data_IF_519093211077
#
_entry.id   IF_519093211077
#
_cell.length_a   1.000
_cell.length_b   1.000
_cell.length_c   1.000
_cell.angle_alpha   90.00
_cell.angle_beta   90.00
_cell.angle_gamma   90.00
#
_symmetry.space_group_name_H-M   'P 1'
#
loop_
_entity.id
_entity.type
_entity.pdbx_description
1 polymer ?
#
# COMPACT_ATOMS: atom_id res chain seq x y z
N UNK A 1 -17.96 -24.09 22.66
CA UNK A 1 -17.85 -22.80 23.08
C UNK A 1 -16.78 -21.96 22.71
N UNK A 2 -15.42 -22.58 23.26
CA UNK A 2 -14.19 -21.73 23.19
C UNK A 2 -14.09 -21.80 21.42
N UNK A 3 -14.14 -23.07 21.06
CA UNK A 3 -13.69 -22.86 19.57
C UNK A 3 -14.24 -22.21 18.86
N UNK A 4 -15.61 -21.65 18.82
CA UNK A 4 -16.51 -21.03 17.83
C UNK A 4 -16.15 -20.08 18.27
N UNK A 5 -15.85 -19.31 19.14
CA UNK A 5 -15.40 -17.57 19.82
C UNK A 5 -14.33 -17.31 19.12
N UNK A 6 -13.09 -18.44 19.11
CA UNK A 6 -12.22 -18.36 18.33
C UNK A 6 -11.90 -18.32 16.81
N UNK A 7 -13.12 -19.25 16.77
CA UNK A 7 -13.18 -18.72 14.73
C UNK A 7 -13.87 -17.72 14.56
N UNK A 8 -14.50 -17.17 15.23
CA UNK A 8 -15.20 -15.92 14.96
C UNK A 8 -14.21 -14.40 15.30
N UNK A 9 -13.57 -15.01 16.25
CA UNK A 9 -12.52 -13.97 16.38
C UNK A 9 -11.55 -13.72 15.40
N UNK A 10 -11.35 -14.89 14.61
CA UNK A 10 -10.15 -15.03 13.73
C UNK A 10 -10.96 -14.31 12.60
N UNK A 11 -12.00 -14.62 12.22
CA UNK A 11 -12.82 -14.03 10.64
C UNK A 11 -12.66 -12.43 11.53
N UNK A 12 -12.74 -11.86 12.56
CA UNK A 12 -12.95 -10.26 12.35
C UNK A 12 -11.84 -9.74 12.19
N UNK A 13 -10.45 -10.29 12.09
CA UNK A 13 -9.29 -9.91 12.32
C UNK A 13 -8.56 -9.57 10.94
N UNK A 14 -8.72 -11.53 10.89
CA UNK A 14 -7.68 -12.07 9.47
C UNK A 14 -8.45 -11.20 7.91
N UNK A 15 -9.64 -11.28 7.44
CA UNK A 15 -10.67 -10.44 6.86
C UNK A 15 -10.01 -9.06 6.74
N UNK A 16 -9.79 -8.05 7.88
CA UNK A 16 -9.04 -6.56 7.62
C UNK A 16 -7.61 -6.49 7.54
N UNK A 17 -6.86 -7.66 7.95
CA UNK A 17 -5.92 -8.29 7.85
C UNK A 17 -5.04 -8.07 6.62
N UNK A 18 -5.81 -9.26 5.68
CA UNK A 18 -5.87 -9.52 3.95
C UNK A 18 -6.01 -8.45 3.74
N UNK A 19 -7.08 -7.48 3.68
CA UNK A 19 -7.45 -6.28 2.70
C UNK A 19 -6.15 -5.43 3.29
N UNK A 20 -5.87 -5.27 3.98
CA UNK A 20 -4.95 -4.06 4.97
C UNK A 20 -3.83 -4.46 4.30
N UNK A 21 -3.23 -5.53 3.90
CA UNK A 21 -2.60 -5.84 3.30
C UNK A 21 -2.04 -6.67 1.45
N UNK A 22 -3.39 -6.59 0.96
CA UNK A 22 -3.61 -6.24 -0.37
C UNK A 22 -3.32 -4.84 -0.58
N UNK A 23 -4.24 -4.34 0.26
CA UNK A 23 -4.66 -2.59 -0.34
C UNK A 23 -2.86 -1.78 -0.35
N UNK A 24 -2.34 -2.46 1.01
CA UNK A 24 -0.77 -1.62 0.57
C UNK A 24 -0.15 -2.01 0.14
N UNK A 25 -0.41 -3.16 -0.56
CA UNK A 25 0.39 -4.17 -1.82
C UNK A 25 0.37 -3.52 -3.70
N UNK A 26 -1.16 -3.81 -3.45
CA UNK A 26 -1.02 -2.81 -4.57
C UNK A 26 -0.88 -1.01 -5.25
N UNK A 27 -0.99 -0.68 -3.82
CA UNK A 27 -0.07 0.60 -3.51
C UNK A 27 1.17 1.02 -3.93
N UNK A 28 2.08 0.01 -3.12
CA UNK A 28 3.47 -0.12 -3.22
C UNK A 28 3.97 -0.04 -5.04
N UNK A 29 2.95 -1.47 -5.67
CA UNK A 29 3.50 -1.74 -7.11
C UNK A 29 3.24 -0.42 -7.81
N UNK A 30 1.86 -0.11 -7.52
CA UNK A 30 1.42 1.61 -8.40
C UNK A 30 2.54 2.28 -8.38
N UNK A 31 3.15 2.64 -6.86
CA UNK A 31 3.96 3.55 -6.72
C UNK A 31 5.57 3.17 -7.55
N UNK A 32 5.65 2.12 -7.54
CA UNK A 32 6.93 1.51 -7.75
C UNK A 32 6.99 1.72 -9.75
N UNK A 33 5.93 1.33 -9.90
CA UNK A 33 6.23 1.19 -11.28
C UNK A 33 5.91 3.26 -11.67
N UNK A 34 4.94 3.88 -11.56
CA UNK A 34 5.33 5.16 -11.42
C UNK A 34 6.69 6.15 -11.36
N UNK A 35 7.11 5.76 -10.18
CA UNK A 35 8.33 6.23 -9.65
C UNK A 35 9.52 5.46 -10.88
N UNK A 36 9.34 4.43 -11.40
CA UNK A 36 10.27 4.08 -12.29
C UNK A 36 10.22 4.79 -13.76
N UNK A 37 8.74 5.10 -13.84
CA UNK A 37 8.48 6.24 -15.34
C UNK A 37 8.68 7.34 -15.43
N UNK A 38 8.66 7.87 -14.04
CA UNK A 38 9.21 9.27 -13.43
C UNK A 38 10.60 9.61 -13.72
N UNK A 39 11.57 8.60 -13.06
CA UNK A 39 13.06 8.27 -13.18
C UNK A 39 13.69 8.58 -14.65
N UNK A 40 12.74 8.55 -15.96
CA UNK A 40 12.72 8.70 -17.19
C UNK A 40 12.51 9.91 -17.61
N UNK A 41 11.87 10.85 -16.81
CA UNK A 41 11.64 12.13 -17.74
C UNK A 41 12.57 13.39 -17.22
N UNK A 42 13.16 13.04 -15.89
CA UNK A 42 13.88 14.13 -15.69
C UNK A 42 13.53 15.57 -14.48
N UNK A 43 14.26 15.80 -13.63
CA UNK A 43 14.31 17.38 -12.84
C UNK A 43 12.27 17.64 -12.46
N UNK A 44 12.17 18.48 -13.12
CA UNK A 44 10.58 19.34 -13.20
C UNK A 44 9.50 18.14 -13.42
N UNK A 45 9.67 17.10 -14.38
CA UNK A 45 9.06 16.34 -14.78
C UNK A 45 8.36 15.46 -13.87
N UNK A 46 10.07 14.63 -12.97
CA UNK A 46 9.94 13.90 -12.19
C UNK A 46 8.95 14.15 -11.10
N UNK A 47 8.95 15.40 -10.25
CA UNK A 47 8.60 15.94 -8.65
C UNK A 47 6.88 15.89 -9.44
N UNK A 48 6.43 16.43 -10.35
CA UNK A 48 5.31 16.55 -10.82
C UNK A 48 4.49 15.56 -10.93
N UNK A 49 5.32 14.01 -11.79
CA UNK A 49 4.46 13.09 -11.89
C UNK A 49 4.60 12.12 -10.36
N UNK A 50 5.22 12.31 -9.61
CA UNK A 50 5.33 11.48 -8.16
C UNK A 50 4.20 11.95 -7.34
N UNK A 51 4.50 13.75 -7.47
CA UNK A 51 3.23 14.48 -6.50
C UNK A 51 2.17 14.02 -6.95
N UNK A 52 1.39 14.04 -8.36
CA UNK A 52 0.57 14.01 -8.86
C UNK A 52 0.00 12.61 -7.95
N UNK A 53 0.90 11.48 -8.64
CA UNK A 53 0.50 10.25 -8.42
C UNK A 53 0.02 9.97 -6.81
N UNK A 54 1.34 10.62 -5.93
CA UNK A 54 0.97 10.46 -4.41
C UNK A 54 -0.31 10.96 -4.09
N UNK A 55 -0.92 12.02 -4.50
CA UNK A 55 -2.17 12.37 -4.64
C UNK A 55 -3.59 11.51 -4.87
N UNK A 56 -3.23 11.00 -6.22
CA UNK A 56 -4.64 10.00 -6.59
C UNK A 56 -4.44 8.86 -6.11
N UNK A 57 -3.25 8.38 -5.40
CA UNK A 57 -3.46 7.67 -4.37
C UNK A 57 -4.06 7.37 -3.32
N UNK A 58 -3.59 8.47 -2.61
CA UNK A 58 -4.41 9.07 -1.08
C UNK A 58 -5.74 8.45 -1.25
N UNK A 59 -6.59 9.62 -2.43
CA UNK A 59 -7.83 9.52 -2.39
C UNK A 59 -8.29 8.27 -2.94
N UNK A 60 -7.44 7.41 -4.06
CA UNK A 60 -8.48 6.05 -3.99
C UNK A 60 -8.11 5.42 -2.75
N UNK A 61 -6.83 5.12 -2.27
CA UNK A 61 -6.90 4.83 -0.74
C UNK A 61 -8.56 4.86 0.34
N UNK A 62 -7.90 6.45 0.67
CA UNK A 62 -9.30 6.96 1.23
C UNK A 62 -10.37 6.37 0.77
N UNK A 63 -11.28 6.29 -0.47
CA UNK A 63 -12.23 5.81 -1.43
C UNK A 63 -12.37 4.10 -0.70
N UNK A 64 -11.53 3.36 -0.99
CA UNK A 64 -11.24 2.42 -0.81
C UNK A 64 -11.60 1.58 0.56
N UNK A 65 -10.83 2.50 1.46
CA UNK A 65 -10.92 2.07 2.89
C UNK A 65 -12.45 2.49 3.69
N UNK A 66 -13.05 3.53 2.95
CA UNK A 66 -14.39 4.47 3.31
C UNK A 66 -15.59 3.21 2.59
N UNK A 67 -14.85 2.89 1.27
CA UNK A 67 -15.70 1.95 0.46
C UNK A 67 -16.00 0.42 1.75
N UNK A 68 -15.05 -0.39 2.15
CA UNK A 68 -14.73 -1.71 3.23
C UNK A 68 -15.55 -1.46 4.45
N UNK A 69 -14.88 0.49 5.17
CA UNK A 69 -16.00 0.96 6.20
C UNK A 69 -17.29 0.47 6.38
N UNK A 70 -17.68 0.85 5.51
CA UNK A 70 -19.33 1.95 5.43
C UNK A 70 -19.82 0.55 4.78
N UNK A 71 -19.62 0.31 3.62
CA UNK A 71 -20.33 -1.33 2.69
C UNK A 71 -20.17 -2.37 3.56
N UNK A 72 -19.26 -2.94 4.15
CA UNK A 72 -18.66 -4.37 4.41
C UNK A 72 -18.63 -4.32 5.88
N UNK A 73 -18.75 -3.01 6.40
CA UNK A 73 -18.74 -2.89 8.09
C UNK A 73 -17.43 -3.76 8.83
N UNK A 74 -15.88 -3.62 8.39
CA UNK A 74 -15.13 -3.99 8.83
C UNK A 74 -14.76 -3.48 9.79
N UNK A 75 -14.13 -3.99 10.50
CA UNK A 75 -13.72 -3.53 11.43
C UNK A 75 -12.64 -2.63 11.42
N UNK A 76 -12.68 -1.34 11.89
CA UNK A 76 -11.83 -0.21 11.68
C UNK A 76 -10.19 0.13 12.00
N UNK A 77 -10.33 -0.61 13.14
CA UNK A 77 -8.92 -0.15 14.14
C UNK A 77 -8.40 -1.40 13.21
N UNK A 78 -8.67 -2.85 13.32
CA UNK A 78 -7.38 -3.45 12.89
C UNK A 78 -7.65 -3.54 11.11
N UNK A 79 -8.60 -3.18 10.54
CA UNK A 79 -7.55 -2.70 9.21
C UNK A 79 -6.75 -1.38 9.19
N UNK A 80 -7.20 -0.41 9.86
CA UNK A 80 -5.63 0.86 10.12
C UNK A 80 -4.68 0.12 10.35
N UNK A 81 -4.47 -0.30 11.45
CA UNK A 81 -2.77 -0.88 11.93
C UNK A 81 -2.43 -2.08 11.19
N UNK A 82 -3.43 -2.68 9.86
CA UNK A 82 -3.17 -3.35 9.23
C UNK A 82 -2.44 -3.13 7.97
N UNK A 83 -2.94 -2.04 7.56
CA UNK A 83 -2.32 -0.97 6.37
C UNK A 83 -1.50 -0.51 7.12
N UNK A 84 -1.56 0.33 8.27
CA UNK A 84 -0.36 0.77 8.65
C UNK A 84 0.66 0.45 8.64
N UNK A 85 0.82 -1.17 9.19
CA UNK A 85 1.91 -1.77 9.10
C UNK A 85 2.74 -2.70 7.66
N UNK A 86 1.48 -2.64 6.61
CA UNK A 86 1.72 -3.45 5.68
C UNK A 86 2.18 -2.08 4.78
N UNK A 87 2.17 -1.05 5.02
CA UNK A 87 2.39 0.35 4.54
C UNK A 87 3.83 0.50 4.67
N UNK A 88 4.37 0.52 6.19
CA UNK A 88 5.96 0.76 6.10
C UNK A 88 6.41 -0.19 5.82
N UNK A 89 6.41 -1.38 5.84
CA UNK A 89 6.90 -2.66 4.66
C UNK A 89 6.79 -2.60 3.40
N UNK A 90 5.99 -2.50 2.80
CA UNK A 90 6.06 -2.19 1.71
C UNK A 90 7.15 -1.07 1.01
N UNK A 91 6.99 0.06 2.08
CA UNK A 91 7.66 1.57 1.64
C UNK A 91 9.32 1.21 2.02
N UNK A 92 9.65 0.06 3.09
CA UNK A 92 10.91 -0.22 2.55
C UNK A 92 11.46 -1.18 2.02
N UNK A 93 10.44 -1.96 0.84
CA UNK A 93 10.54 -3.16 -0.20
C UNK A 93 10.82 -1.69 -1.08
N UNK A 94 10.13 -0.88 -1.39
CA UNK A 94 10.25 -0.16 -2.82
C UNK A 94 11.60 0.90 -2.65
N UNK A 95 11.87 1.31 -1.45
CA UNK A 95 13.28 2.03 -1.73
C UNK A 95 14.40 0.82 -1.72
N UNK A 96 14.45 -0.50 -1.52
CA UNK A 96 15.62 -0.94 -1.42
C UNK A 96 15.25 -1.57 -2.77
N UNK A 97 14.17 -1.88 -3.58
CA UNK A 97 14.12 -1.95 -4.83
C UNK A 97 14.87 -0.68 -5.52
N UNK A 98 14.56 0.37 -5.26
CA UNK A 98 14.95 1.43 -6.09
C UNK A 98 16.27 1.50 -6.09
N UNK A 99 17.10 1.50 -4.86
CA UNK A 99 18.69 1.42 -4.41
C UNK A 99 19.09 0.79 -5.39
N UNK A 100 18.37 -0.62 -5.52
CA UNK A 100 19.54 -1.58 -6.53
C UNK A 100 19.21 -1.36 -7.65
N UNK A 101 18.17 -0.98 -8.15
CA UNK A 101 18.00 -0.50 -9.58
C UNK A 101 18.74 0.50 -10.23
N UNK A 102 19.23 1.81 -9.24
CA UNK A 102 20.03 2.39 -9.43
C UNK A 102 21.49 2.00 -9.56
N UNK A 103 21.86 1.18 -8.55
CA UNK A 103 23.47 0.62 -8.75
C UNK A 103 23.80 -0.11 -9.82
N UNK A 104 22.93 -0.92 -10.70
CA UNK A 104 22.84 -1.47 -11.89
C UNK A 104 22.94 -0.72 -12.63
N UNK A 105 22.34 0.30 -13.01
CA UNK A 105 22.36 1.79 -14.25
C UNK A 105 23.88 2.71 -14.39
N UNK A 106 24.52 2.78 -12.72
CA UNK A 106 25.54 2.96 -12.71
C UNK A 106 26.67 2.00 -12.96
N UNK A 107 26.67 0.98 -12.95
CA UNK A 107 27.85 -0.08 -12.91
C UNK A 107 27.80 -0.12 -14.79
N UNK A 108 27.25 0.34 -15.64
CA UNK A 108 27.35 0.11 -17.18
C UNK A 108 27.56 1.03 -18.15
#
# INVERSE_FOLDING_TARGET
MFIIIFAFSFNQYALPAFLGWLISFVNTLTGSAILYRAFKKGGKGFFNTVLLSLVVRMFAMCGIIFVLIYFFKIEKFSLAISMFFFYFLFLILEINFLNRNKELKHAG
#
